data_IF_901725332713
#
_entry.id   IF_901725332713
#
_cell.length_a   1.000
_cell.length_b   1.000
_cell.length_c   1.000
_cell.angle_alpha   90.00
_cell.angle_beta   90.00
_cell.angle_gamma   90.00
#
_symmetry.space_group_name_H-M   'P 1'
#
loop_
_entity.id
_entity.type
_entity.pdbx_description
1 polymer ?
#
# COMPACT_ATOMS: atom_id res chain seq x y z
N UNK A 1 39.68 35.45 -13.36
CA UNK A 1 38.27 35.17 -13.33
C UNK A 1 37.90 33.53 -13.27
N UNK A 2 37.83 33.08 -12.14
CA UNK A 2 37.62 31.67 -12.32
C UNK A 2 35.68 31.33 -12.03
N UNK A 3 35.35 31.24 -13.05
CA UNK A 3 34.13 30.52 -13.31
C UNK A 3 33.49 29.38 -13.00
N UNK A 4 33.92 28.97 -11.88
CA UNK A 4 32.92 27.64 -10.99
C UNK A 4 31.61 28.15 -10.59
N UNK A 5 31.01 28.20 -11.63
CA UNK A 5 29.50 27.62 -11.68
C UNK A 5 28.94 26.92 -11.05
N UNK A 6 28.30 26.68 -9.95
CA UNK A 6 28.07 25.34 -9.33
C UNK A 6 26.73 24.09 -10.29
N UNK A 7 26.74 24.26 -11.73
CA UNK A 7 25.68 23.88 -12.40
C UNK A 7 25.79 22.58 -13.16
N UNK A 8 27.20 22.21 -12.99
CA UNK A 8 27.30 20.64 -13.71
C UNK A 8 27.03 19.35 -12.42
N UNK A 9 27.74 19.77 -11.56
CA UNK A 9 26.95 18.52 -10.36
C UNK A 9 25.77 18.27 -10.00
N UNK A 10 24.99 17.13 -10.54
CA UNK A 10 24.02 16.47 -10.46
C UNK A 10 23.28 16.37 -9.09
N UNK A 11 24.10 16.16 -8.18
CA UNK A 11 24.15 16.04 -6.60
C UNK A 11 24.59 17.04 -6.14
N UNK A 12 24.83 18.52 -6.59
CA UNK A 12 25.14 19.32 -5.53
C UNK A 12 24.37 20.00 -4.43
N UNK A 13 23.17 19.53 -4.38
CA UNK A 13 22.29 19.65 -3.13
C UNK A 13 21.86 17.84 -2.49
N UNK A 14 22.42 16.81 -3.21
CA UNK A 14 21.89 15.41 -2.54
C UNK A 14 21.52 15.51 -1.28
N UNK A 15 22.55 16.25 -0.18
CA UNK A 15 22.11 15.77 1.48
C UNK A 15 21.13 16.61 2.27
N UNK A 16 20.55 17.68 1.40
CA UNK A 16 19.67 18.50 1.50
C UNK A 16 18.58 17.26 1.09
N UNK A 17 18.61 17.41 -0.12
CA UNK A 17 17.54 16.37 -0.31
C UNK A 17 16.88 15.21 0.07
N UNK A 18 18.54 14.42 0.34
CA UNK A 18 18.04 13.34 1.54
C UNK A 18 17.09 13.32 3.02
N UNK A 19 17.40 14.83 3.30
CA UNK A 19 16.74 15.01 4.69
C UNK A 19 15.46 15.15 4.17
N UNK A 20 15.35 16.19 3.56
CA UNK A 20 14.09 16.52 3.01
C UNK A 20 12.86 14.99 2.85
N UNK A 21 13.28 14.57 1.96
CA UNK A 21 13.02 12.86 1.34
C UNK A 21 12.75 11.99 2.64
N UNK A 22 13.63 12.57 3.07
CA UNK A 22 13.40 11.28 4.72
C UNK A 22 12.46 11.83 5.61
N UNK A 23 11.89 13.06 5.71
CA UNK A 23 10.98 13.39 6.30
C UNK A 23 9.90 13.71 5.81
N UNK A 24 9.81 13.66 4.55
CA UNK A 24 8.50 13.88 4.00
C UNK A 24 8.11 12.30 4.39
N UNK A 25 8.60 11.00 3.60
CA UNK A 25 8.20 10.12 3.41
C UNK A 25 7.94 9.73 4.90
N UNK A 26 9.15 9.56 5.84
CA UNK A 26 8.61 9.30 7.37
C UNK A 26 6.69 9.76 7.48
N UNK A 27 7.10 11.25 7.49
CA UNK A 27 5.16 11.69 7.80
C UNK A 27 4.61 11.47 6.79
N UNK A 28 4.62 10.81 5.60
CA UNK A 28 3.54 10.56 4.43
C UNK A 28 3.22 8.80 5.22
N UNK A 29 4.22 8.32 5.52
CA UNK A 29 3.94 7.09 5.86
C UNK A 29 3.29 6.78 7.65
N UNK A 30 3.48 7.65 8.21
CA UNK A 30 2.44 7.90 9.39
C UNK A 30 1.61 8.37 9.31
N UNK A 31 0.93 9.16 8.54
CA UNK A 31 -0.40 9.98 8.02
C UNK A 31 -1.18 8.79 7.53
N UNK A 32 -0.75 8.40 6.45
CA UNK A 32 -1.51 6.45 5.56
C UNK A 32 -1.87 5.91 6.15
N UNK A 33 -1.38 5.55 7.45
CA UNK A 33 -1.86 4.37 8.43
C UNK A 33 -2.76 4.98 9.18
N UNK A 34 -3.16 6.40 9.25
CA UNK A 34 -3.89 7.01 10.44
C UNK A 34 -5.71 6.73 9.19
N UNK A 35 -5.39 6.44 8.48
CA UNK A 35 -6.86 5.91 7.40
C UNK A 35 -6.25 4.82 6.58
N UNK A 36 -5.89 3.84 7.66
CA UNK A 36 -5.91 1.94 6.86
C UNK A 36 -6.80 1.63 6.71
N UNK A 37 -7.30 0.84 5.57
CA UNK A 37 -8.41 0.19 5.08
C UNK A 37 -9.06 -0.47 6.45
N UNK A 38 -8.40 -1.10 7.03
CA UNK A 38 -8.90 -2.02 8.29
C UNK A 38 -9.85 -0.90 9.30
N UNK A 39 -9.14 0.85 9.56
CA UNK A 39 -9.77 1.71 9.98
C UNK A 39 -11.29 1.91 9.11
N UNK A 40 -11.22 2.58 8.42
CA UNK A 40 -11.86 3.19 7.40
C UNK A 40 -12.90 2.22 6.96
N UNK A 41 -12.52 0.35 6.79
CA UNK A 41 -13.80 -0.41 6.75
C UNK A 41 -14.76 -0.30 8.13
N UNK A 42 -14.58 -0.12 9.18
CA UNK A 42 -14.97 -0.16 10.27
C UNK A 42 -16.01 1.06 10.50
N UNK A 43 -14.80 2.40 10.02
CA UNK A 43 -16.32 3.39 9.83
C UNK A 43 -17.18 3.05 8.91
N UNK A 44 -17.01 3.12 7.73
CA UNK A 44 -17.74 2.63 6.50
C UNK A 44 -19.29 1.94 7.30
N UNK A 45 -18.86 0.88 7.75
CA UNK A 45 -19.99 -0.33 7.95
C UNK A 45 -20.52 0.37 9.60
N UNK A 46 -20.38 1.22 9.80
CA UNK A 46 -20.77 1.61 11.55
C UNK A 46 -21.59 2.99 11.09
N UNK A 47 -21.28 3.68 9.81
CA UNK A 47 -22.18 4.78 9.10
C UNK A 47 -23.15 4.10 7.87
N UNK A 48 -22.84 3.50 7.44
CA UNK A 48 -23.98 2.57 6.56
C UNK A 48 -24.81 1.04 6.67
N UNK A 49 -24.00 0.67 7.53
CA UNK A 49 -24.75 -0.92 7.77
C UNK A 49 -24.07 -1.61 6.52
N UNK A 50 -23.67 -1.17 5.63
CA UNK A 50 -23.09 -2.11 4.59
C UNK A 50 -21.79 -2.53 4.16
N UNK A 51 -21.42 -3.29 4.41
CA UNK A 51 -19.86 -4.51 3.54
C UNK A 51 -19.99 -4.40 2.67
N UNK A 52 -20.50 -4.08 1.97
CA UNK A 52 -20.44 -4.10 -0.06
C UNK A 52 -20.32 -2.65 0.01
N UNK A 53 -20.54 -1.08 0.87
CA UNK A 53 -19.77 -0.13 0.78
C UNK A 53 -17.99 -0.10 1.01
N UNK A 54 -17.98 -0.58 2.02
CA UNK A 54 -16.44 -0.75 2.08
C UNK A 54 -15.64 -1.17 1.46
N UNK A 55 -16.19 -2.40 0.86
CA UNK A 55 -15.15 -2.93 -0.44
C UNK A 55 -15.35 -2.29 -1.77
N UNK A 56 -16.28 -1.53 -2.04
CA UNK A 56 -16.30 -0.47 -3.31
C UNK A 56 -15.31 0.74 -2.66
N UNK A 57 -15.71 1.31 -1.89
CA UNK A 57 -14.50 2.19 -1.36
C UNK A 57 -13.02 1.95 -1.29
N UNK A 58 -12.42 0.78 -0.76
CA UNK A 58 -11.34 -0.19 -1.44
C UNK A 58 -10.97 -0.52 -2.69
N UNK A 59 -12.04 -0.39 -3.48
CA UNK A 59 -11.75 -0.76 -4.96
C UNK A 59 -11.29 0.23 -5.40
N UNK A 60 -12.19 1.49 -5.27
CA UNK A 60 -11.94 2.88 -5.51
C UNK A 60 -10.82 3.57 -5.34
N UNK A 61 -10.22 3.06 -3.58
CA UNK A 61 -8.74 3.82 -3.42
C UNK A 61 -7.43 3.35 -4.15
N UNK A 62 -7.72 2.04 -4.78
CA UNK A 62 -6.94 1.19 -5.37
C UNK A 62 -6.54 1.04 -6.85
N UNK A 63 -7.70 0.68 -7.29
CA UNK A 63 -8.38 1.52 -8.87
C UNK A 63 -7.42 3.07 -9.57
N UNK A 64 -8.03 3.89 -8.32
CA UNK A 64 -7.50 5.27 -9.05
C UNK A 64 -6.26 5.52 -8.45
N UNK A 65 -5.44 4.98 -7.90
CA UNK A 65 -3.94 5.25 -7.40
C UNK A 65 -3.60 4.57 -8.53
N UNK A 66 -3.47 3.33 -9.56
CA UNK A 66 -2.66 2.69 -10.19
C UNK A 66 -3.23 3.29 -11.54
N UNK A 67 -4.56 3.56 -11.97
CA UNK A 67 -4.67 4.29 -13.51
C UNK A 67 -3.26 5.15 -13.48
N UNK A 68 -3.38 6.23 -12.89
CA UNK A 68 -2.42 7.53 -13.53
C UNK A 68 -0.87 7.20 -13.38
N UNK A 69 -0.82 6.17 -12.96
CA UNK A 69 0.92 5.25 -13.24
C UNK A 69 1.20 5.29 -14.46
N UNK A 70 0.23 4.28 -14.79
CA UNK A 70 -0.03 3.74 -16.33
C UNK A 70 0.18 4.88 -17.41
N UNK A 71 -0.42 6.33 -17.18
CA UNK A 71 -0.32 7.00 -17.56
C UNK A 71 0.49 7.69 -17.75
N UNK A 72 1.48 8.13 -16.79
CA UNK A 72 2.58 8.81 -16.04
C UNK A 72 4.00 8.86 -16.90
N UNK A 73 3.95 7.23 -17.82
CA UNK A 73 4.65 6.97 -18.67
C UNK A 73 5.90 8.13 -19.42
N UNK A 74 4.87 9.13 -19.99
CA UNK A 74 5.03 10.01 -20.55
C UNK A 74 6.00 11.57 -19.67
N UNK A 75 6.15 11.42 -18.47
CA UNK A 75 7.13 12.82 -17.52
C UNK A 75 8.60 12.39 -17.94
N UNK A 76 9.19 11.09 -18.14
CA UNK A 76 10.31 11.06 -18.55
C UNK A 76 10.96 12.45 -19.02
N UNK A 77 10.35 12.87 -19.96
CA UNK A 77 11.11 14.11 -21.08
C UNK A 77 11.25 15.08 -20.61
N UNK A 78 10.49 15.51 -19.16
CA UNK A 78 10.96 17.13 -18.45
C UNK A 78 11.88 16.92 -17.80
N UNK A 79 12.89 18.70 -18.26
CA UNK A 79 14.06 18.66 -17.72
C UNK A 79 13.73 19.12 -15.94
N UNK A 80 12.80 18.98 -15.50
CA UNK A 80 12.43 19.85 -13.92
C UNK A 80 11.03 18.59 -13.84
N UNK A 81 11.21 17.78 -13.06
CA UNK A 81 10.75 17.12 -12.18
C UNK A 81 9.38 17.11 -11.13
N UNK A 82 10.27 18.03 -10.14
CA UNK A 82 9.88 18.45 -8.75
C UNK A 82 8.64 19.18 -9.48
N UNK A 83 8.18 20.29 -10.01
CA UNK A 83 7.16 21.28 -9.96
C UNK A 83 5.68 20.22 -10.48
N UNK A 84 6.14 19.36 -11.25
CA UNK A 84 5.23 18.28 -11.70
C UNK A 84 4.58 17.52 -10.04
N UNK A 85 5.54 16.84 -9.56
CA UNK A 85 5.11 15.64 -8.69
C UNK A 85 5.02 16.78 -7.29
N UNK A 86 5.46 18.09 -6.73
CA UNK A 86 4.97 18.66 -5.65
C UNK A 86 3.69 19.48 -6.25
N UNK A 87 3.45 19.80 -7.44
CA UNK A 87 2.01 20.02 -7.73
C UNK A 87 0.96 19.18 -7.26
N UNK A 88 0.91 18.08 -8.39
CA UNK A 88 0.11 17.07 -7.83
C UNK A 88 -0.26 16.51 -6.34
N UNK A 89 1.10 15.97 -5.76
CA UNK A 89 1.22 15.94 -4.20
C UNK A 89 0.03 16.99 -2.72
N UNK A 90 0.51 18.38 -3.57
CA UNK A 90 -0.55 19.25 -2.91
C UNK A 90 -1.53 19.07 -3.11
N UNK A 91 -2.39 19.00 -4.34
CA UNK A 91 -3.44 19.15 -4.70
C UNK A 91 -4.08 17.63 -3.84
N UNK A 92 -3.55 16.25 -4.20
CA UNK A 92 -3.78 15.04 -3.86
C UNK A 92 -3.97 15.39 -2.30
N UNK A 93 -3.15 15.90 -1.21
CA UNK A 93 -3.31 15.94 0.42
C UNK A 93 -4.11 16.80 0.53
N UNK A 94 -4.75 18.10 -0.13
CA UNK A 94 -5.53 18.71 0.09
C UNK A 94 -6.71 18.39 0.14
N UNK A 95 -7.37 17.09 -0.61
CA UNK A 95 -8.18 16.43 -0.87
C UNK A 95 -8.94 16.01 0.17
N UNK A 96 -8.30 15.86 1.20
CA UNK A 96 -8.50 15.14 2.39
C UNK A 96 -9.27 16.28 3.54
N UNK A 97 -9.28 17.16 3.47
CA UNK A 97 -10.08 18.77 3.67
C UNK A 97 -11.16 18.23 3.14
N UNK A 98 -11.60 17.52 2.35
CA UNK A 98 -13.29 17.54 1.79
C UNK A 98 -13.94 16.81 2.80
N UNK A 99 -13.39 15.89 3.47
CA UNK A 99 -13.80 14.53 4.69
C UNK A 99 -13.55 15.54 5.94
N UNK A 100 -12.28 16.27 5.96
CA UNK A 100 -12.37 16.72 7.22
C UNK A 100 -13.40 17.28 7.07
N UNK A 101 -14.33 18.83 6.60
CA UNK A 101 -14.79 19.83 6.52
C UNK A 101 -15.69 19.60 7.04
N UNK A 102 -16.70 18.24 5.87
CA UNK A 102 -17.88 17.87 5.71
C UNK A 102 -18.38 17.08 7.27
N UNK A 103 -17.05 16.57 7.91
CA UNK A 103 -17.32 15.76 9.42
C UNK A 103 -18.03 16.74 10.17
N UNK A 104 -17.00 17.65 10.38
CA UNK A 104 -17.49 19.37 11.35
C UNK A 104 -18.15 19.93 10.88
N UNK A 105 -18.67 20.14 9.65
CA UNK A 105 -19.49 21.09 9.69
C UNK A 105 -21.01 20.33 8.87
N UNK A 106 -21.19 19.23 8.35
CA UNK A 106 -22.47 18.55 7.90
C UNK A 106 -23.05 18.09 8.95
N UNK A 107 -24.25 18.27 9.10
CA UNK A 107 -24.96 17.13 10.16
C UNK A 107 -25.49 15.88 9.81
N UNK A 108 -25.95 15.85 8.25
CA UNK A 108 -25.98 14.62 7.23
C UNK A 108 -24.86 13.69 7.65
N UNK A 109 -25.23 12.48 7.92
CA UNK A 109 -24.11 11.23 7.77
C UNK A 109 -24.00 10.62 6.39
N UNK A 110 -24.72 10.66 5.49
CA UNK A 110 -24.90 10.83 4.32
C UNK A 110 -23.87 11.62 2.97
N UNK A 111 -23.67 12.96 3.63
CA UNK A 111 -22.95 14.06 3.33
C UNK A 111 -21.54 13.47 3.39
N UNK A 112 -21.32 12.87 4.83
CA UNK A 112 -20.05 13.05 5.36
C UNK A 112 -19.02 11.60 5.12
N UNK A 113 -20.32 10.23 4.59
CA UNK A 113 -19.67 9.21 3.79
C UNK A 113 -19.72 9.43 2.21
N UNK A 114 -20.41 10.69 1.31
CA UNK A 114 -19.83 10.41 0.28
C UNK A 114 -18.62 11.53 0.03
N UNK A 115 -18.33 12.70 1.12
CA UNK A 115 -17.39 13.09 1.73
C UNK A 115 -15.90 12.20 1.53
N UNK A 116 -16.23 11.56 2.30
CA UNK A 116 -15.03 10.20 2.56
C UNK A 116 -14.34 9.59 1.14
N UNK A 117 -15.47 9.21 0.43
CA UNK A 117 -15.39 8.58 -1.04
C UNK A 117 -14.61 9.18 -1.76
N UNK A 118 -15.19 10.92 -1.62
CA UNK A 118 -14.83 11.97 -2.75
C UNK A 118 -13.55 11.89 -2.57
N UNK A 119 -13.08 12.05 -1.10
CA UNK A 119 -11.38 12.71 -0.28
C UNK A 119 -10.39 11.39 -1.06
N UNK A 120 -10.95 10.03 -0.66
CA UNK A 120 -10.15 8.77 -0.51
C UNK A 120 -10.44 8.43 -2.52
N UNK A 121 -11.23 8.97 -3.24
CA UNK A 121 -10.89 8.64 -4.27
C UNK A 121 -9.87 9.63 -4.96
N UNK A 122 -10.15 10.68 -4.76
CA UNK A 122 -9.04 12.03 -5.46
C UNK A 122 -7.86 12.05 -4.20
N UNK A 123 -7.41 11.70 -3.34
CA UNK A 123 -6.19 11.55 -2.39
C UNK A 123 -5.32 10.81 -3.75
N UNK A 124 -6.12 9.35 -3.23
CA UNK A 124 -4.78 8.58 -4.11
C UNK A 124 -4.88 8.53 -5.50
N UNK A 125 -5.96 9.20 -6.53
CA UNK A 125 -6.00 9.92 -7.42
C UNK A 125 -4.69 10.10 -8.24
N UNK A 126 -4.69 11.25 -7.51
CA UNK A 126 -3.76 12.84 -7.67
C UNK A 126 -1.98 12.41 -6.91
N UNK A 127 -2.13 11.14 -6.01
CA UNK A 127 -0.68 10.99 -5.42
C UNK A 127 -0.21 9.84 -6.81
N UNK A 128 -1.15 8.68 -7.46
CA UNK A 128 -0.87 7.95 -8.33
C UNK A 128 -0.16 8.80 -9.39
N UNK A 129 -0.34 9.92 -9.74
CA UNK A 129 0.45 10.72 -10.49
C UNK A 129 2.11 11.42 -10.31
N UNK A 130 1.80 11.08 -8.77
CA UNK A 130 3.46 11.89 -8.20
C UNK A 130 4.03 10.39 -8.10
N UNK A 131 3.87 9.55 -8.21
CA UNK A 131 4.98 7.51 -8.12
C UNK A 131 6.21 8.36 -9.10
N UNK A 132 5.64 7.93 -10.80
CA UNK A 132 6.82 7.90 -11.40
C UNK A 132 7.78 9.02 -11.54
N UNK A 133 7.15 10.46 -11.15
CA UNK A 133 8.18 11.54 -11.24
C UNK A 133 9.15 11.83 -9.54
N UNK A 134 8.42 11.52 -9.08
CA UNK A 134 8.98 11.41 -7.35
C UNK A 134 10.20 10.16 -7.60
N UNK A 135 9.88 8.59 -8.23
CA UNK A 135 11.27 8.44 -7.84
C UNK A 135 11.98 8.93 -9.00
N UNK A 136 12.22 9.27 -10.12
CA UNK A 136 12.97 9.70 -11.39
C UNK A 136 13.98 11.25 -10.40
N UNK A 137 12.99 11.63 -9.50
CA UNK A 137 13.54 12.99 -8.96
C UNK A 137 14.57 12.30 -7.80
N UNK A 138 13.94 11.24 -6.91
CA UNK A 138 14.78 10.45 -6.21
C UNK A 138 16.14 10.05 -6.37
N UNK A 139 15.88 9.31 -8.05
CA UNK A 139 17.25 8.81 -8.81
C UNK A 139 18.33 10.28 -9.59
N UNK A 140 17.72 10.78 -9.15
CA UNK A 140 18.10 12.08 -9.69
C UNK A 140 19.19 12.69 -9.45
N UNK A 141 18.58 12.94 -8.27
CA UNK A 141 19.01 13.96 -6.67
C UNK A 141 20.19 12.97 -5.57
N UNK A 142 19.44 11.64 -5.86
CA UNK A 142 20.82 11.06 -4.56
C UNK A 142 21.69 10.20 -5.43
N UNK A 143 22.58 10.14 -4.90
CA UNK A 143 23.86 9.61 -5.32
C UNK A 143 23.62 7.97 -5.42
N UNK A 144 23.99 7.04 -6.39
CA UNK A 144 23.84 5.69 -6.70
C UNK A 144 24.32 4.84 -5.02
N UNK A 145 25.08 5.10 -4.27
CA UNK A 145 25.68 4.31 -3.37
C UNK A 145 24.85 4.72 -2.22
N UNK A 146 24.49 5.52 -2.17
CA UNK A 146 23.14 6.22 -1.03
C UNK A 146 21.74 6.00 -1.17
N UNK A 147 21.11 5.52 -2.50
CA UNK A 147 20.31 5.09 -2.73
C UNK A 147 19.39 3.99 -1.60
N UNK A 148 20.28 2.66 -1.22
CA UNK A 148 19.98 2.22 -0.59
C UNK A 148 19.61 2.48 1.16
N UNK A 149 20.77 3.65 1.29
CA UNK A 149 20.69 3.90 2.96
C UNK A 149 19.29 5.04 3.08
N UNK A 150 19.30 5.47 1.55
CA UNK A 150 18.01 6.72 1.66
C UNK A 150 16.87 5.42 1.63
N UNK A 151 16.64 4.83 0.89
CA UNK A 151 15.15 3.70 0.95
C UNK A 151 15.26 2.89 2.54
N UNK A 152 16.14 2.59 3.09
CA UNK A 152 16.32 1.91 4.27
C UNK A 152 15.76 2.76 5.19
N UNK A 153 16.12 3.94 5.02
CA UNK A 153 16.08 4.37 6.76
C UNK A 153 14.56 5.16 6.28
N UNK A 154 14.31 5.36 5.13
CA UNK A 154 12.51 5.92 5.23
C UNK A 154 11.77 4.73 4.99
N UNK A 155 12.23 3.67 4.66
CA UNK A 155 11.65 2.79 5.42
C UNK A 155 11.24 1.87 6.77
N UNK A 156 12.31 1.86 7.72
CA UNK A 156 12.52 1.93 9.18
C UNK A 156 12.11 3.17 10.05
N UNK A 157 12.16 4.63 9.30
CA UNK A 157 11.50 5.41 9.93
C UNK A 157 9.84 5.44 10.15
N UNK A 158 9.56 5.44 8.47
CA UNK A 158 7.78 4.82 8.30
C UNK A 158 7.49 3.94 9.25
N UNK A 159 8.06 3.11 9.04
CA UNK A 159 7.78 2.35 10.33
C UNK A 159 7.49 2.21 11.10
N UNK A 160 8.35 2.83 12.57
CA UNK A 160 7.98 3.92 13.80
C UNK A 160 7.49 4.48 13.97
N UNK A 161 7.00 5.65 12.38
CA UNK A 161 6.09 6.48 12.55
C UNK A 161 4.50 6.27 12.27
N UNK A 162 4.14 4.63 11.29
CA UNK A 162 3.10 4.31 11.67
C UNK A 162 2.73 2.97 13.17
N UNK A 163 3.65 2.99 13.40
CA UNK A 163 3.52 2.52 15.08
C UNK A 163 2.94 3.41 16.02
N UNK A 164 3.84 4.35 15.91
CA UNK A 164 3.24 5.52 16.51
C UNK A 164 1.91 5.91 16.24
N UNK A 165 1.48 5.88 14.93
CA UNK A 165 0.21 6.23 14.47
C UNK A 165 -1.27 5.89 15.14
N UNK A 166 -0.59 3.86 15.38
CA UNK A 166 -1.27 2.90 15.72
C UNK A 166 -1.76 3.59 17.19
N UNK A 167 -0.70 4.00 18.44
CA UNK A 167 -1.14 4.49 19.49
C UNK A 167 -2.35 5.88 19.59
N UNK A 168 -2.14 6.79 18.42
CA UNK A 168 -2.69 7.77 18.19
C UNK A 168 -4.35 6.99 18.05
N UNK A 169 -4.30 7.02 17.17
CA UNK A 169 -5.89 5.87 16.47
C UNK A 169 -6.25 5.35 18.04
N UNK A 170 -5.82 4.78 18.66
CA UNK A 170 -6.09 4.34 19.95
C UNK A 170 -6.76 5.55 20.87
N UNK A 171 -5.89 6.04 21.11
CA UNK A 171 -5.90 7.89 21.71
C UNK A 171 -7.37 8.67 21.02
N UNK A 172 -7.35 8.82 19.93
CA UNK A 172 -8.38 9.18 19.45
C UNK A 172 -9.56 8.57 19.09
N UNK A 173 -9.85 7.18 19.18
CA UNK A 173 -11.24 6.47 19.08
C UNK A 173 -11.91 6.34 20.16
N UNK A 174 -10.99 6.42 21.26
CA UNK A 174 -11.15 5.77 22.67
C UNK A 174 -11.74 7.40 23.70
N UNK A 175 -11.07 8.58 23.01
CA UNK A 175 -11.48 9.88 23.50
C UNK A 175 -13.36 10.19 23.66
N UNK A 176 -13.20 10.44 25.08
CA UNK A 176 -14.95 10.42 25.42
C UNK A 176 -15.46 11.47 24.86
N UNK A 177 -14.74 12.66 24.54
CA UNK A 177 -15.21 14.16 24.12
C UNK A 177 -15.65 13.97 22.53
N UNK A 178 -14.86 13.10 21.71
CA UNK A 178 -15.19 12.65 19.97
C UNK A 178 -15.87 11.44 19.84
N UNK A 179 -17.40 11.77 19.30
CA UNK A 179 -18.62 10.80 19.31
C UNK A 179 -18.25 10.63 18.28
N UNK A 180 -19.17 9.61 17.53
CA UNK A 180 -18.96 8.90 16.21
C UNK A 180 -20.05 10.19 15.60
N UNK A 181 -19.65 10.60 13.97
CA UNK A 181 -18.44 10.37 13.22
C UNK A 181 -17.08 11.49 13.47
N UNK A 182 -17.15 12.27 14.30
CA UNK A 182 -16.31 12.82 14.56
C UNK A 182 -14.59 12.86 15.03
N UNK A 183 -14.89 11.37 15.74
CA UNK A 183 -13.60 10.68 16.09
C UNK A 183 -12.71 10.19 14.76
N UNK A 184 -13.40 9.52 13.85
CA UNK A 184 -13.16 9.41 12.15
C UNK A 184 -12.52 10.74 11.89
N UNK A 185 -13.43 11.56 11.67
CA UNK A 185 -12.96 13.02 11.08
C UNK A 185 -11.47 13.60 11.74
N UNK A 186 -11.30 13.25 13.26
CA UNK A 186 -9.96 13.62 13.90
C UNK A 186 -8.98 12.87 13.32
N UNK A 187 -9.19 11.32 12.95
CA UNK A 187 -8.05 10.97 12.53
C UNK A 187 -7.92 11.32 11.13
N UNK A 188 -8.61 11.65 10.15
CA UNK A 188 -8.06 12.45 8.69
C UNK A 188 -7.58 14.03 9.02
N UNK A 189 -8.12 14.28 9.73
CA UNK A 189 -7.53 15.55 10.23
C UNK A 189 -5.77 15.42 10.15
N UNK A 190 -5.90 14.95 11.33
CA UNK A 190 -4.66 14.61 11.72
C UNK A 190 -3.54 14.45 10.73
N UNK A 191 -4.05 13.20 9.90
CA UNK A 191 -3.56 12.80 8.71
C UNK A 191 -3.58 13.77 7.75
N UNK A 192 -4.24 14.68 7.32
CA UNK A 192 -4.48 16.08 6.44
C UNK A 192 -3.36 16.93 7.13
N UNK A 193 -2.84 17.20 8.44
CA UNK A 193 -1.97 17.35 8.98
C UNK A 193 -0.53 17.54 8.51
N UNK A 194 -0.32 16.45 9.04
CA UNK A 194 1.08 15.76 8.73
C UNK A 194 1.05 15.31 7.06
N UNK A 195 0.05 15.05 6.19
CA UNK A 195 0.23 15.30 4.99
C UNK A 195 1.19 16.40 4.34
N UNK A 196 -0.07 17.73 4.60
CA UNK A 196 0.66 18.95 4.64
C UNK A 196 1.64 19.40 5.08
N UNK A 197 2.21 19.11 5.57
CA UNK A 197 3.52 19.49 6.80
C UNK A 197 4.39 18.63 5.96
N UNK A 198 4.36 17.73 5.08
CA UNK A 198 5.29 16.93 4.02
C UNK A 198 5.33 17.79 3.12
N UNK A 199 3.94 18.28 2.38
CA UNK A 199 4.18 19.41 1.52
C UNK A 199 5.51 20.20 1.16
N UNK A 200 5.43 20.43 2.90
CA UNK A 200 6.42 21.36 2.97
C UNK A 200 7.85 21.57 3.14
N UNK A 201 8.05 19.79 3.58
CA UNK A 201 9.57 19.79 3.24
C UNK A 201 10.23 19.81 1.82
N UNK A 202 9.05 19.34 0.81
CA UNK A 202 8.90 18.40 -0.81
C UNK A 202 9.29 20.03 -1.21
N UNK A 203 8.46 21.72 -0.86
CA UNK A 203 8.69 23.01 -1.32
C UNK A 203 10.27 22.92 -0.92
N UNK A 204 10.70 22.94 -0.47
CA UNK A 204 12.15 23.20 -0.13
C UNK A 204 13.45 22.34 -0.83
N UNK A 205 12.78 20.93 -1.62
CA UNK A 205 13.71 20.87 -2.34
C UNK A 205 14.67 21.25 -3.72
N UNK A 206 15.86 21.25 -3.72
CA UNK A 206 16.72 21.82 -5.17
C UNK A 206 16.67 20.77 -6.07
N UNK A 207 16.39 21.44 -7.55
CA UNK A 207 16.24 20.20 -8.95
C UNK A 207 17.61 21.01 -9.95
N UNK A 208 18.57 20.63 -10.13
CA UNK A 208 19.43 20.84 -10.91
C UNK A 208 18.66 20.13 -11.89
N UNK A 209 18.90 21.04 -13.47
CA UNK A 209 18.36 20.62 -14.83
C UNK A 209 18.85 19.47 -15.26
N UNK A 210 18.31 18.63 -16.22
CA UNK A 210 18.21 17.01 -16.47
C UNK A 210 18.77 17.19 -18.08
N UNK A 211 19.35 16.64 -18.71
CA UNK A 211 19.24 16.98 -19.64
C UNK A 211 17.94 15.88 -20.90
N UNK A 212 17.22 16.43 -21.14
CA UNK A 212 16.01 15.94 -21.98
C UNK A 212 16.31 14.24 -22.43
N UNK A 213 15.68 13.63 -21.83
CA UNK A 213 16.21 12.27 -22.40
C UNK A 213 14.51 11.79 -23.10
N UNK A 214 14.66 10.97 -24.34
CA UNK A 214 13.34 11.31 -25.63
C UNK A 214 13.09 9.94 -25.22
N UNK A 215 12.78 9.43 -23.86
CA UNK A 215 12.00 8.29 -24.13
C UNK A 215 11.20 8.11 -24.30
N UNK A 216 10.45 7.86 -25.86
CA UNK A 216 9.27 7.41 -26.40
C UNK A 216 8.82 6.66 -26.56
N UNK A 217 8.78 5.48 -24.91
CA UNK A 217 8.48 4.31 -24.72
C UNK A 217 6.67 4.69 -24.41
N UNK A 218 6.01 4.36 -25.49
CA UNK A 218 4.17 4.59 -25.51
C UNK A 218 3.63 3.57 -24.83
N UNK A 219 2.85 3.26 -23.79
CA UNK A 219 2.14 2.57 -22.91
C UNK A 219 1.47 1.84 -24.12
N UNK A 220 0.78 2.52 -25.44
CA UNK A 220 0.46 1.70 -25.88
C UNK A 220 1.18 0.11 -26.49
N UNK A 221 2.49 0.18 -26.90
CA UNK A 221 3.44 -0.16 -27.72
C UNK A 221 3.62 -1.58 -26.17
N UNK A 222 4.06 -1.20 -24.79
CA UNK A 222 4.24 -1.99 -24.04
C UNK A 222 2.74 -2.76 -23.73
N UNK A 223 1.49 -2.50 -23.82
CA UNK A 223 0.19 -2.94 -23.87
C UNK A 223 0.03 -4.55 -24.73
N UNK A 224 1.00 -3.63 -26.50
CA UNK A 224 0.53 -4.89 -27.36
C UNK A 224 1.51 -5.33 -27.11
N UNK A 225 2.33 -5.52 -26.28
CA UNK A 225 3.42 -6.83 -25.85
C UNK A 225 3.36 -7.78 -25.03
N UNK A 226 2.10 -7.29 -24.38
CA UNK A 226 1.47 -8.30 -23.00
C UNK A 226 1.29 -9.76 -24.04
N UNK A 227 0.07 -9.44 -24.33
CA UNK A 227 -0.53 -10.96 -25.16
C UNK A 227 0.84 -11.72 -25.55
N UNK A 228 1.82 -11.31 -26.15
CA UNK A 228 2.95 -11.91 -27.03
C UNK A 228 3.40 -12.49 -25.79
N UNK A 229 4.30 -12.14 -24.85
CA UNK A 229 5.20 -12.31 -23.99
C UNK A 229 4.40 -13.71 -22.95
N UNK A 230 2.86 -13.33 -22.57
CA UNK A 230 1.96 -14.40 -21.87
C UNK A 230 2.20 -15.51 -22.46
N UNK A 231 1.84 -15.34 -24.40
CA UNK A 231 1.83 -17.01 -25.00
C UNK A 231 3.30 -17.40 -24.82
N UNK A 232 4.41 -16.66 -25.05
CA UNK A 232 5.82 -17.63 -25.03
C UNK A 232 6.51 -18.16 -24.27
N UNK A 233 6.08 -17.08 -23.01
CA UNK A 233 7.03 -17.82 -21.73
C UNK A 233 6.21 -18.42 -20.38
N UNK A 234 6.26 -19.46 -20.25
CA UNK A 234 5.66 -20.19 -19.07
C UNK A 234 6.19 -19.76 -18.35
N UNK A 235 7.02 -19.26 -17.58
CA UNK A 235 7.40 -18.69 -16.75
C UNK A 235 6.66 -17.42 -15.80
N UNK A 236 6.74 -16.61 -16.94
CA UNK A 236 5.82 -14.95 -16.89
C UNK A 236 4.46 -15.83 -16.93
N UNK A 237 3.62 -16.60 -17.68
CA UNK A 237 2.40 -17.32 -17.45
C UNK A 237 1.97 -17.82 -15.94
N UNK A 238 3.26 -18.03 -15.34
CA UNK A 238 3.10 -19.02 -14.03
C UNK A 238 2.72 -17.65 -12.98
N UNK A 239 3.35 -16.91 -13.29
CA UNK A 239 3.81 -15.68 -12.50
C UNK A 239 2.96 -14.76 -11.94
N UNK A 240 1.97 -14.42 -13.24
CA UNK A 240 0.91 -13.64 -13.45
C UNK A 240 -0.56 -14.57 -12.64
N UNK A 241 -0.38 -16.23 -12.99
CA UNK A 241 -1.48 -16.59 -12.51
C UNK A 241 -1.13 -16.81 -10.61
N UNK A 242 0.27 -16.81 -10.28
CA UNK A 242 0.35 -16.84 -8.53
C UNK A 242 0.12 -15.23 -8.18
N UNK A 243 0.42 -14.39 -8.81
CA UNK A 243 -0.03 -12.93 -8.40
C UNK A 243 -1.61 -12.55 -8.72
N UNK A 244 -2.52 -13.53 -9.48
CA UNK A 244 -3.76 -13.21 -9.27
C UNK A 244 -3.96 -13.89 -8.00
N UNK A 245 -3.58 -15.21 -7.69
CA UNK A 245 -3.87 -16.12 -6.91
C UNK A 245 -3.78 -15.48 -5.80
N UNK A 246 -2.57 -14.96 -5.39
CA UNK A 246 -2.27 -13.78 -4.46
C UNK A 246 -3.30 -12.65 -3.73
N UNK A 247 -3.66 -11.87 -5.18
CA UNK A 247 -4.06 -11.40 -4.83
C UNK A 247 -6.15 -11.56 -3.90
N UNK A 248 -5.95 -13.06 -4.76
CA UNK A 248 -7.88 -13.11 -3.67
C UNK A 248 -6.95 -13.22 -2.19
N UNK A 249 -6.33 -12.56 -2.22
CA UNK A 249 -6.27 -12.43 -0.38
C UNK A 249 -6.60 -10.99 0.21
N UNK A 250 -6.54 -10.38 -0.40
CA UNK A 250 -7.48 -8.73 -0.95
C UNK A 250 -8.88 -8.51 -0.67
N UNK A 251 -9.54 -9.82 -1.12
CA UNK A 251 -10.96 -10.12 -0.65
C UNK A 251 -11.09 -9.82 0.87
N UNK A 252 -10.47 -10.61 1.80
CA UNK A 252 -10.58 -10.95 3.48
C UNK A 252 -10.01 -9.62 4.14
N UNK A 253 -8.74 -9.06 3.45
CA UNK A 253 -7.97 -8.31 4.41
C UNK A 253 -8.78 -7.02 5.11
N UNK A 254 -9.37 -6.10 4.11
CA UNK A 254 -10.28 -5.04 4.61
C UNK A 254 -11.15 -5.53 5.89
N UNK A 255 -11.44 -6.56 5.56
CA UNK A 255 -12.38 -6.98 6.56
C UNK A 255 -12.41 -7.58 7.95
N UNK A 256 -10.34 -7.39 8.82
CA UNK A 256 -10.46 -8.36 9.87
C UNK A 256 -10.51 -7.20 10.90
N UNK A 257 -9.93 -6.07 10.47
CA UNK A 257 -10.49 -5.46 11.84
C UNK A 257 -12.08 -5.28 11.87
N UNK A 258 -13.16 -5.56 11.03
CA UNK A 258 -14.36 -5.41 11.22
C UNK A 258 -14.60 -6.82 11.84
N UNK A 259 -14.26 -8.04 10.93
CA UNK A 259 -14.46 -9.27 11.77
C UNK A 259 -14.36 -8.78 13.24
N UNK A 260 -12.52 -8.44 13.84
CA UNK A 260 -12.15 -8.52 15.18
C UNK A 260 -13.65 -7.74 16.13
N UNK A 261 -14.19 -6.51 15.30
CA UNK A 261 -14.66 -5.58 16.18
C UNK A 261 -16.20 -6.83 16.33
N UNK A 262 -16.91 -6.93 15.17
CA UNK A 262 -17.99 -7.87 14.93
C UNK A 262 -18.50 -8.86 15.70
N UNK A 263 -17.36 -9.89 15.27
CA UNK A 263 -17.41 -11.25 15.88
C UNK A 263 -16.58 -11.86 16.78
N UNK A 264 -15.87 -10.95 16.94
CA UNK A 264 -14.88 -11.34 18.37
C UNK A 264 -14.73 -10.12 19.47
N UNK A 265 -15.63 -9.26 19.58
CA UNK A 265 -16.14 -8.61 20.59
C UNK A 265 -15.10 -7.40 21.29
N UNK A 266 -14.10 -7.39 20.08
CA UNK A 266 -13.00 -6.52 20.58
C UNK A 266 -13.31 -4.91 20.24
N UNK A 267 -13.19 -4.23 21.49
CA UNK A 267 -13.63 -2.79 21.71
C UNK A 267 -13.40 -1.62 20.29
N UNK A 268 -13.64 -1.31 19.35
CA UNK A 268 -13.69 -0.19 18.25
C UNK A 268 -11.66 0.68 18.64
N UNK A 269 -11.86 1.13 19.77
CA UNK A 269 -11.06 1.70 20.38
C UNK A 269 -9.73 0.86 20.06
N UNK A 270 -9.61 -0.19 20.50
CA UNK A 270 -8.37 -0.94 20.15
C UNK A 270 -7.94 -1.29 18.96
N UNK A 271 -8.39 -0.65 17.81
CA UNK A 271 -7.96 -0.92 16.53
C UNK A 271 -6.88 -0.34 16.26
N UNK A 272 -6.40 0.63 16.71
CA UNK A 272 -5.05 1.11 16.43
C UNK A 272 -4.23 0.48 16.81
N UNK A 273 -4.17 -0.71 17.62
CA UNK A 273 -3.01 -1.73 17.97
C UNK A 273 -3.15 -3.05 16.88
N UNK A 274 -4.66 -3.07 15.86
CA UNK A 274 -4.05 -3.80 14.89
C UNK A 274 -2.81 -3.23 14.03
N UNK A 275 -2.98 -1.82 13.49
CA UNK A 275 -1.80 -1.37 12.91
C UNK A 275 -0.51 -1.49 13.52
N UNK A 276 -0.51 -1.47 15.22
CA UNK A 276 1.12 -1.69 15.92
C UNK A 276 1.09 -2.95 15.45
N UNK A 277 0.15 -4.13 15.75
CA UNK A 277 0.56 -5.38 15.30
C UNK A 277 0.92 -5.62 13.81
N UNK A 278 0.31 -5.14 12.86
CA UNK A 278 0.60 -5.51 11.67
C UNK A 278 2.01 -4.84 11.18
N UNK A 279 1.96 -3.85 11.49
CA UNK A 279 3.58 -2.82 11.23
C UNK A 279 4.80 -3.58 11.99
N UNK A 280 4.11 -3.91 13.11
CA UNK A 280 5.57 -4.90 13.63
C UNK A 280 6.15 -6.25 12.72
N UNK A 281 4.94 -7.05 12.38
CA UNK A 281 5.05 -7.78 11.77
C UNK A 281 5.65 -7.53 10.54
N UNK A 282 5.44 -6.39 9.55
CA UNK A 282 5.98 -5.74 8.53
C UNK A 282 7.63 -5.70 9.14
N UNK A 283 8.12 -4.88 9.74
CA UNK A 283 8.88 -4.33 10.45
C UNK A 283 10.12 -5.87 10.76
N UNK A 284 9.79 -6.80 11.58
CA UNK A 284 10.50 -8.13 12.18
C UNK A 284 10.57 -8.77 10.60
N UNK A 285 9.44 -9.02 9.39
CA UNK A 285 9.22 -9.99 8.25
C UNK A 285 10.36 -8.91 6.98
N UNK A 286 10.68 -8.30 7.14
CA UNK A 286 11.57 -6.93 6.21
C UNK A 286 13.11 -7.72 6.55
N UNK A 287 13.63 -8.47 8.10
CA UNK A 287 15.04 -8.80 7.35
C UNK A 287 14.88 -10.23 7.17
N UNK A 288 13.88 -10.78 6.93
CA UNK A 288 14.59 -12.80 6.55
C UNK A 288 14.10 -11.94 4.46
N UNK A 289 13.16 -10.94 4.80
CA UNK A 289 13.18 -11.00 3.22
C UNK A 289 14.17 -9.81 2.49
N UNK A 290 14.89 -9.32 3.05
CA UNK A 290 16.29 -8.64 2.45
C UNK A 290 16.83 -9.74 2.37
N UNK A 291 17.22 -10.91 3.07
CA UNK A 291 18.21 -11.85 3.10
C UNK A 291 18.16 -12.55 2.04
N UNK A 292 16.47 -13.04 1.74
CA UNK A 292 16.02 -14.28 0.28
C UNK A 292 16.48 -13.47 -0.93
N UNK A 293 16.15 -11.76 -0.40
CA UNK A 293 16.38 -10.95 -1.58
C UNK A 293 17.68 -10.83 -2.03
N UNK A 294 18.53 -10.72 -1.17
CA UNK A 294 20.12 -10.65 -1.55
C UNK A 294 20.75 -11.74 -1.98
N UNK A 295 20.09 -13.27 -1.53
CA UNK A 295 20.92 -14.31 -2.11
C UNK A 295 20.36 -14.83 -3.49
N UNK A 296 19.20 -14.02 -3.90
CA UNK A 296 18.55 -14.51 -5.07
C UNK A 296 17.85 -15.62 -4.68
N UNK A 297 17.22 -15.70 -3.62
CA UNK A 297 16.21 -17.05 -3.37
C UNK A 297 14.76 -16.55 -3.28
N UNK A 298 14.49 -15.84 -4.86
CA UNK A 298 13.09 -15.01 -5.14
C UNK A 298 11.98 -16.13 -4.96
N UNK A 299 12.11 -17.40 -5.37
CA UNK A 299 11.44 -18.11 -5.28
C UNK A 299 10.74 -18.75 -3.60
N UNK A 300 11.84 -18.68 -2.77
CA UNK A 300 11.56 -18.80 -1.42
C UNK A 300 10.81 -17.86 -1.28
N UNK A 301 11.11 -17.17 -0.92
CA UNK A 301 10.08 -15.48 -0.95
C UNK A 301 9.13 -15.50 -1.21
N UNK A 302 8.80 -16.11 -2.53
CA UNK A 302 7.59 -16.29 -2.62
C UNK A 302 6.46 -17.38 -2.06
N UNK A 303 7.51 -18.06 -1.78
CA UNK A 303 6.30 -19.23 -0.97
C UNK A 303 6.41 -18.79 0.60
N UNK A 304 7.19 -18.34 1.23
CA UNK A 304 7.38 -17.82 2.78
C UNK A 304 6.24 -17.05 3.30
N UNK A 305 6.52 -15.84 1.57
CA UNK A 305 5.07 -14.83 1.94
C UNK A 305 3.60 -15.92 1.53
N UNK A 306 3.59 -16.38 0.72
CA UNK A 306 2.21 -17.21 0.55
C UNK A 306 1.62 -17.97 1.65
N UNK A 307 2.82 -18.75 2.42
CA UNK A 307 2.52 -19.25 3.78
C UNK A 307 2.08 -18.58 4.79
N UNK A 308 2.81 -17.06 4.60
CA UNK A 308 2.12 -16.28 6.06
C UNK A 308 1.02 -15.53 5.60
N UNK A 309 0.47 -15.49 4.61
CA UNK A 309 -0.96 -15.38 4.29
C UNK A 309 -1.53 -16.27 4.45
N UNK A 310 -1.38 -17.72 4.27
CA UNK A 310 -2.00 -19.05 4.35
C UNK A 310 -2.06 -18.65 6.02
N UNK A 311 -1.41 -18.50 6.75
CA UNK A 311 -1.53 -18.87 8.28
C UNK A 311 -2.36 -17.45 8.89
N UNK A 312 -1.53 -16.42 8.81
CA UNK A 312 -2.66 -15.19 8.96
C UNK A 312 -4.53 -15.59 8.35
N UNK A 313 -4.76 -16.09 7.50
CA UNK A 313 -6.14 -16.17 7.16
C UNK A 313 -6.39 -17.70 7.83
N UNK A 314 -5.72 -18.78 8.19
CA UNK A 314 -6.43 -20.28 9.23
C UNK A 314 -6.22 -19.44 10.17
N UNK A 315 -5.31 -18.60 10.79
CA UNK A 315 -5.52 -18.19 12.47
C UNK A 315 -6.76 -17.18 12.71
N UNK A 316 -6.77 -16.55 11.63
CA UNK A 316 -8.73 -15.71 11.59
C UNK A 316 -9.96 -16.97 12.11
N UNK A 317 -9.63 -17.55 10.89
CA UNK A 317 -10.87 -19.30 11.24
C UNK A 317 -10.63 -19.87 12.69
N UNK A 318 -9.14 -19.68 12.95
CA UNK A 318 -9.30 -20.03 14.52
C UNK A 318 -9.91 -19.21 15.92
N UNK A 319 -9.56 -17.78 15.23
CA UNK A 319 -9.75 -17.33 16.56
C UNK A 319 -11.52 -16.97 16.37
N UNK A 320 -12.23 -16.80 15.28
CA UNK A 320 -13.14 -16.99 15.22
C UNK A 320 -14.24 -18.60 15.83
N UNK A 321 -13.77 -19.28 15.75
CA UNK A 321 -13.85 -20.93 16.22
C UNK A 321 -13.80 -20.94 18.11
N UNK A 322 -12.51 -20.37 18.49
CA UNK A 322 -12.04 -20.21 19.44
C UNK A 322 -12.48 -18.78 20.47
N UNK A 323 -13.74 -17.89 19.56
CA UNK A 323 -14.34 -16.98 20.15
C UNK A 323 -15.54 -17.30 20.61
N UNK A 324 -15.88 -18.49 19.64
CA UNK A 324 -17.04 -19.14 19.57
C UNK A 324 -17.89 -19.86 20.93
N UNK A 325 -16.31 -20.48 21.16
CA UNK A 325 -16.49 -21.78 22.01
C UNK A 325 -16.07 -21.40 23.56
N UNK A 326 -15.61 -20.26 23.91
CA UNK A 326 -14.99 -19.15 24.61
C UNK A 326 -13.74 -20.01 25.05
N UNK A 327 -12.55 -19.98 24.76
CA UNK A 327 -11.75 -21.01 24.72
C UNK A 327 -10.70 -20.00 25.04
N UNK A 328 -10.10 -20.00 26.45
CA UNK A 328 -9.14 -19.65 27.40
C UNK A 328 -7.31 -19.39 26.38
N UNK A 329 -7.60 -17.44 26.21
CA UNK A 329 -6.58 -17.23 25.57
C UNK A 329 -6.66 -16.66 24.11
N UNK A 330 -7.99 -17.43 23.54
CA UNK A 330 -8.41 -16.58 22.29
C UNK A 330 -8.12 -15.49 21.55
N UNK A 331 -8.01 -14.45 22.58
CA UNK A 331 -7.67 -12.80 22.58
C UNK A 331 -6.55 -12.93 22.08
N UNK A 332 -5.25 -13.78 22.01
CA UNK A 332 -4.03 -13.78 21.92
C UNK A 332 -3.88 -13.85 20.70
N UNK A 333 -5.08 -14.35 19.90
CA UNK A 333 -4.82 -15.08 18.45
C UNK A 333 -4.99 -13.80 17.66
N UNK A 334 -5.78 -12.52 18.16
CA UNK A 334 -5.66 -11.49 17.10
C UNK A 334 -4.18 -10.38 16.55
N UNK A 335 -3.47 -10.23 17.80
CA UNK A 335 -2.41 -9.75 17.74
C UNK A 335 -1.33 -10.67 16.48
N UNK A 336 -1.50 -11.66 16.85
CA UNK A 336 -0.51 -12.71 16.03
C UNK A 336 -1.44 -13.00 14.45
N UNK A 337 -2.35 -12.77 14.32
CA UNK A 337 -3.18 -13.24 13.32
C UNK A 337 -2.91 -11.40 12.31
N UNK A 338 -3.38 -10.20 12.98
CA UNK A 338 -2.83 -9.16 12.03
C UNK A 338 -0.84 -8.68 12.35
N UNK A 339 -0.50 -9.32 12.88
CA UNK A 339 1.64 -9.70 13.21
C UNK A 339 1.38 -10.15 11.70
N UNK A 340 0.81 -11.37 11.75
CA UNK A 340 1.29 -12.57 10.61
C UNK A 340 0.81 -11.87 8.73
N UNK A 341 -0.65 -11.00 9.11
CA UNK A 341 -0.68 -10.20 8.19
C UNK A 341 0.23 -9.07 7.76
N UNK A 342 0.79 -8.32 8.66
CA UNK A 342 1.49 -7.63 8.19
C UNK A 342 3.14 -8.06 7.50
N UNK A 343 3.37 -8.99 7.72
CA UNK A 343 4.30 -9.99 7.61
C UNK A 343 4.16 -10.13 6.11
N UNK A 344 3.27 -10.90 6.13
CA UNK A 344 2.92 -11.50 4.96
C UNK A 344 2.32 -10.12 3.72
N UNK A 345 2.21 -9.94 4.23
CA UNK A 345 1.53 -7.91 2.72
C UNK A 345 3.13 -7.34 2.82
N UNK A 346 4.13 -7.30 3.51
CA UNK A 346 5.20 -6.59 3.43
C UNK A 346 6.31 -7.59 2.25
N UNK A 347 5.83 -8.45 2.08
CA UNK A 347 6.45 -9.50 0.97
C UNK A 347 6.11 -10.01 0.05
N UNK A 348 4.53 -9.64 -0.27
CA UNK A 348 3.77 -10.10 -1.43
C UNK A 348 4.32 -9.41 -2.56
N UNK A 349 4.82 -7.77 -2.59
CA UNK A 349 5.13 -7.25 -3.56
C UNK A 349 6.59 -6.95 -3.73
N UNK A 350 7.32 -7.30 -2.86
CA UNK A 350 8.77 -7.41 -2.92
C UNK A 350 8.87 -8.88 -3.40
N UNK A 351 8.17 -9.83 -3.28
CA UNK A 351 8.67 -11.06 -3.94
C UNK A 351 8.08 -11.07 -5.50
N UNK A 352 7.07 -10.39 -5.58
CA UNK A 352 6.84 -10.78 -7.21
C UNK A 352 7.65 -9.85 -8.16
N UNK A 353 7.90 -8.63 -7.33
CA UNK A 353 8.76 -7.70 -8.38
C UNK A 353 10.06 -8.51 -8.14
N UNK A 354 10.60 -8.56 -7.31
CA UNK A 354 12.53 -9.24 -7.50
C UNK A 354 11.98 -10.56 -8.35
N UNK A 355 11.39 -11.48 -8.56
CA UNK A 355 10.89 -12.68 -9.12
C UNK A 355 11.17 -12.36 -10.83
N UNK A 356 10.00 -11.50 -11.09
CA UNK A 356 10.28 -10.43 -12.19
C UNK A 356 11.76 -10.24 -12.48
N UNK A 357 12.35 -9.28 -11.54
CA UNK A 357 13.47 -8.57 -11.86
C UNK A 357 14.55 -9.97 -11.91
N UNK A 358 14.60 -11.50 -11.37
CA UNK A 358 15.35 -12.67 -11.76
C UNK A 358 15.23 -12.92 -13.18
N UNK A 359 14.03 -13.00 -13.35
CA UNK A 359 13.70 -13.62 -15.12
C UNK A 359 13.63 -13.21 -16.45
N UNK A 360 13.65 -11.33 -15.83
CA UNK A 360 13.87 -10.74 -17.26
C UNK A 360 14.58 -10.19 -17.73
N UNK A 361 14.88 -10.20 -18.86
CA UNK A 361 15.94 -9.18 -19.68
C UNK A 361 15.52 -7.42 -19.70
N UNK A 362 16.77 -6.79 -19.65
CA UNK A 362 16.63 -5.41 -19.86
C UNK A 362 15.57 -4.70 -20.48
N UNK A 363 15.04 -5.26 -21.89
CA UNK A 363 13.83 -4.87 -22.50
C UNK A 363 12.66 -5.62 -21.93
N UNK A 364 12.33 -6.60 -21.64
CA UNK A 364 11.27 -6.98 -21.40
C UNK A 364 10.71 -6.75 -20.03
N UNK A 365 11.85 -5.90 -18.72
CA UNK A 365 11.46 -5.68 -17.68
C UNK A 365 10.41 -4.72 -17.42
N UNK A 366 10.20 -3.36 -17.86
CA UNK A 366 9.18 -2.52 -17.93
C UNK A 366 8.23 -3.23 -18.08
N UNK A 367 7.69 -3.57 -19.30
CA UNK A 367 6.82 -4.44 -19.98
C UNK A 367 6.19 -5.57 -18.79
N UNK A 368 6.99 -6.32 -18.13
CA UNK A 368 6.32 -7.34 -16.71
C UNK A 368 5.99 -6.57 -15.55
N UNK A 369 6.94 -5.41 -15.21
CA UNK A 369 6.81 -4.42 -14.29
C UNK A 369 5.09 -4.19 -14.35
N UNK A 370 5.32 -3.34 -15.73
CA UNK A 370 3.84 -2.80 -16.22
C UNK A 370 2.77 -3.67 -16.21
N UNK A 371 2.97 -4.85 -16.63
CA UNK A 371 1.80 -6.22 -16.56
C UNK A 371 0.89 -6.58 -14.97
N UNK A 372 2.48 -6.46 -14.21
CA UNK A 372 2.10 -6.92 -12.35
C UNK A 372 1.33 -5.46 -11.84
N UNK A 373 1.71 -4.49 -12.45
CA UNK A 373 1.24 -3.21 -11.88
C UNK A 373 -0.44 -3.48 -12.04
N UNK A 374 -0.57 -3.34 -13.72
CA UNK A 374 -2.08 -3.62 -14.08
C UNK A 374 -2.96 -4.87 -13.18
N UNK A 375 -2.79 -5.58 -12.94
CA UNK A 375 -3.26 -7.27 -12.85
C UNK A 375 -3.67 -6.58 -11.16
N UNK A 376 -2.80 -5.64 -10.35
CA UNK A 376 -3.61 -4.66 -9.41
C UNK A 376 -4.82 -4.21 -9.73
N UNK A 377 -4.80 -3.16 -10.65
CA UNK A 377 -5.80 -2.78 -11.01
C UNK A 377 -7.03 -3.88 -11.57
N UNK A 378 -7.34 -5.08 -12.00
CA UNK A 378 -7.91 -5.69 -12.35
C UNK A 378 -8.46 -6.46 -11.20
N UNK A 379 -7.59 -6.96 -9.81
CA UNK A 379 -7.71 -7.36 -8.80
C UNK A 379 -8.46 -6.34 -7.86
N UNK A 380 -8.45 -5.27 -7.90
CA UNK A 380 -8.91 -4.28 -6.68
C UNK A 380 -10.61 -4.21 -6.81
N UNK A 381 -11.27 -5.19 -7.65
CA UNK A 381 -12.63 -5.37 -7.02
C UNK A 381 -12.67 -6.46 -6.37
N UNK A 382 -11.93 -7.43 -5.63
CA UNK A 382 -11.94 -8.29 -4.87
C UNK A 382 -12.19 -8.13 -3.57
N UNK A 383 -12.10 -7.03 -3.13
CA UNK A 383 -12.48 -6.32 -1.52
C UNK A 383 -13.78 -6.34 -1.88
N UNK A 384 -14.74 -6.23 -3.05
CA UNK A 384 -16.36 -5.96 -3.26
C UNK A 384 -16.69 -7.30 -2.87
N UNK A 385 -16.43 -8.55 -3.97
CA UNK A 385 -16.65 -9.42 -3.26
C UNK A 385 -16.60 -10.01 -1.94
N UNK A 386 -15.51 -9.60 -1.31
CA UNK A 386 -15.60 -9.69 0.54
C UNK A 386 -16.36 -8.93 1.06
N UNK A 387 -17.13 -7.42 0.63
CA UNK A 387 -18.11 -7.04 1.17
C UNK A 387 -19.60 -7.64 0.85
N UNK A 388 -19.87 -8.36 -0.34
CA UNK A 388 -20.78 -9.33 -0.57
C UNK A 388 -20.98 -10.21 0.54
N UNK A 389 -19.89 -11.89 0.02
CA UNK A 389 -19.91 -12.58 1.18
C UNK A 389 -20.13 -12.04 2.67
N UNK A 390 -19.89 -11.05 3.49
CA UNK A 390 -20.11 -10.48 4.75
C UNK A 390 -21.55 -10.60 4.54
N UNK A 391 -22.16 -9.33 3.41
CA UNK A 391 -23.28 -9.52 3.62
C UNK A 391 -24.79 -10.55 3.97
N UNK A 392 -24.10 -11.41 3.60
CA UNK A 392 -25.05 -12.57 2.82
C UNK A 392 -24.77 -13.63 3.82
N UNK A 393 -23.51 -14.07 3.85
CA UNK A 393 -22.77 -15.11 4.26
C UNK A 393 -21.88 -14.98 5.65
N UNK A 394 -21.63 -15.73 6.49
CA UNK A 394 -21.34 -16.18 7.45
C UNK A 394 -19.14 -15.91 7.47
N UNK A 395 -18.51 -14.66 8.07
CA UNK A 395 -17.27 -14.62 8.08
C UNK A 395 -16.23 -15.88 7.54
N UNK A 396 -16.49 -17.01 7.81
CA UNK A 396 -15.85 -18.14 7.57
C UNK A 396 -15.55 -18.67 5.97
N UNK A 397 -16.74 -17.95 5.27
CA UNK A 397 -17.13 -18.08 4.00
C UNK A 397 -15.90 -17.07 3.08
N UNK A 398 -15.20 -15.94 3.79
CA UNK A 398 -14.68 -14.98 3.53
C UNK A 398 -13.56 -15.33 3.24
N UNK A 399 -13.38 -16.22 4.55
CA UNK A 399 -11.73 -16.53 4.65
C UNK A 399 -11.19 -18.07 3.82
N UNK A 400 -12.30 -18.82 3.52
CA UNK A 400 -11.67 -19.77 2.70
C UNK A 400 -12.43 -19.73 1.35
N UNK A 401 -12.85 -18.66 1.07
CA UNK A 401 -12.44 -17.69 -0.60
C UNK A 401 -11.37 -17.19 -0.65
N UNK A 402 -10.54 -17.00 0.00
CA UNK A 402 -9.39 -16.29 0.06
C UNK A 402 -8.29 -17.44 0.67
N UNK A 403 -8.20 -18.97 1.11
CA UNK A 403 -7.34 -19.51 1.29
C UNK A 403 -7.23 -20.43 0.20
N UNK A 404 -8.19 -20.51 -0.59
CA UNK A 404 -8.23 -22.03 -1.87
C UNK A 404 -7.27 -21.05 -2.80
N UNK A 405 -7.81 -20.60 -3.67
CA UNK A 405 -6.56 -18.93 -4.15
C UNK A 405 -5.07 -19.29 -3.72
N UNK A 406 -4.77 -18.96 -2.63
CA UNK A 406 -3.42 -18.76 -1.73
C UNK A 406 -3.12 -19.78 -1.63
N UNK A 407 -3.69 -21.49 -1.62
CA UNK A 407 -2.80 -22.38 -1.52
C UNK A 407 -2.86 -23.16 -2.61
N UNK A 408 -3.59 -22.60 -4.25
CA UNK A 408 -3.16 -22.68 -5.61
C UNK A 408 -2.18 -21.73 -5.36
N UNK A 409 -1.56 -20.69 -5.36
CA UNK A 409 -0.88 -19.89 -5.86
C UNK A 409 0.54 -20.91 -5.00
N UNK A 410 0.60 -21.06 -3.70
CA UNK A 410 1.83 -22.06 -3.11
C UNK A 410 1.79 -23.48 -4.25
N UNK A 411 1.03 -23.49 -4.24
CA UNK A 411 1.32 -25.43 -5.19
C UNK A 411 1.80 -24.81 -6.85
N UNK A 412 1.54 -23.13 -6.91
CA UNK A 412 2.16 -23.01 -8.59
C UNK A 412 3.59 -22.10 -8.65
N UNK A 413 3.61 -21.81 -7.22
CA UNK A 413 5.18 -21.41 -6.64
C UNK A 413 5.97 -22.35 -6.62
N UNK A 414 5.61 -23.63 -5.88
CA UNK A 414 6.54 -24.92 -5.75
C UNK A 414 7.61 -25.01 -7.37
N UNK A 415 6.20 -24.82 -8.67
CA UNK A 415 6.49 -25.20 -9.74
C UNK A 415 7.80 -24.28 -10.78
N UNK A 416 8.08 -23.17 -9.58
CA UNK A 416 8.57 -22.45 -10.58
C UNK A 416 9.96 -22.59 -10.48
N UNK A 417 10.94 -22.02 -11.32
CA UNK A 417 12.62 -22.49 -11.14
C UNK A 417 13.07 -21.26 -10.42
N UNK A 418 14.25 -21.56 -9.53
CA UNK A 418 15.09 -20.53 -9.21
C UNK A 418 15.82 -20.05 -9.56
N UNK A 419 15.92 -18.42 -9.45
CA UNK A 419 16.77 -17.74 -10.29
C UNK A 419 17.56 -17.23 -10.58
N UNK A 420 18.31 -18.33 -9.90
CA UNK A 420 20.06 -17.83 -10.00
C UNK A 420 20.31 -19.28 -10.29
N UNK A 421 20.04 -20.05 -11.43
CA UNK A 421 20.22 -20.94 -12.26
C UNK A 421 20.48 -20.20 -13.73
#
# INVERSE_FOLDING_TARGET
MSTDDPVDDPYAYWKRNFLLLILDSTVFMTAVSLSDVSILSVFLVKATGSTFLAGVFQMVRVTVFFIPQLLSINVGGKPYKKRIFVKWTMVGRCCLLIAVLATFLARDLHLIVLSFFLSFALFPLFDGFTVVPWLEYVVKSIPPPKRGTFFGLSQGLGAAGMIASGFLITLILNAPHLIFPQNYGTLVLVEAILMLTGVGFLLYLREAPDAATTDDTRLLDLLKGIPRIIREDEMVRRLILIQLLFSCYSVSTPFYALFAVTQLGVNEGQVGFFIVYQMAGRLVASFPWAHLCNKGHNKQLLQSTGLLMLASLLLALVAGASYAADAPGASLLIPLMFFLYGAAFSGMFLAVNNYVLGISDRQQRPILLGTMNALYVVTSILPVLGGIIIAYLPYELLFVTSIVPVVGSLLLASRLRQTLD
#
